data_IF_248905288977
#
_entry.id   IF_248905288977
#
_cell.length_a   1.000
_cell.length_b   1.000
_cell.length_c   1.000
_cell.angle_alpha   90.00
_cell.angle_beta   90.00
_cell.angle_gamma   90.00
#
_symmetry.space_group_name_H-M   'P 1'
#
loop_
_entity.id
_entity.type
_entity.pdbx_description
1 polymer ?
#
# COMPACT_ATOMS: atom_id res chain seq x y z
N UNK A 1 -15.71 15.48 18.94
CA UNK A 1 -14.44 15.22 17.60
C UNK A 1 -14.39 16.56 17.13
N UNK A 2 -13.60 17.42 16.70
CA UNK A 2 -13.63 18.35 16.13
C UNK A 2 -13.14 18.17 14.84
N UNK A 3 -14.00 18.38 14.03
CA UNK A 3 -13.42 17.69 11.90
C UNK A 3 -11.94 18.18 11.96
N UNK A 4 -11.13 17.12 11.59
CA UNK A 4 -9.80 17.00 11.45
C UNK A 4 -9.33 18.09 10.36
N UNK A 5 -8.13 18.89 11.32
CA UNK A 5 -7.80 19.75 10.28
C UNK A 5 -7.30 19.54 9.24
N UNK A 6 -7.12 20.34 8.19
CA UNK A 6 -6.63 20.17 6.53
C UNK A 6 -5.47 19.98 6.30
N UNK A 7 -4.88 18.76 6.14
CA UNK A 7 -3.79 18.18 6.31
C UNK A 7 -3.67 18.48 4.28
N UNK A 8 -2.69 19.07 3.53
CA UNK A 8 -1.98 18.61 2.43
C UNK A 8 -0.79 17.62 2.40
N UNK A 9 -0.20 17.19 1.13
CA UNK A 9 1.32 16.68 1.25
C UNK A 9 1.94 17.91 0.06
N UNK A 10 3.48 18.15 0.16
CA UNK A 10 4.19 17.87 -0.72
C UNK A 10 5.28 17.46 -1.04
N UNK A 11 5.28 16.83 -2.79
CA UNK A 11 6.08 15.94 -3.07
C UNK A 11 7.44 16.42 -3.50
N UNK A 12 8.63 16.57 -3.18
CA UNK A 12 9.92 16.71 -3.82
C UNK A 12 10.31 16.38 -4.67
N UNK A 13 10.13 16.20 -5.86
CA UNK A 13 10.42 15.50 -7.10
C UNK A 13 11.28 16.43 -8.40
N UNK A 14 11.78 17.59 -7.97
CA UNK A 14 12.49 18.60 -8.88
C UNK A 14 14.26 18.31 -8.44
N UNK A 15 14.77 16.99 -8.31
CA UNK A 15 16.38 16.82 -8.53
C UNK A 15 16.63 16.08 -9.00
N UNK A 16 17.83 16.48 -9.48
CA UNK A 16 18.23 15.40 -10.84
C UNK A 16 19.01 14.34 -10.54
N UNK A 17 19.13 13.78 -9.40
CA UNK A 17 19.93 12.65 -8.79
C UNK A 17 20.83 11.71 -9.90
N UNK A 18 21.60 12.51 -9.81
CA UNK A 18 23.11 12.18 -10.57
C UNK A 18 23.85 11.36 -10.05
N UNK A 19 23.77 11.00 -8.73
CA UNK A 19 24.39 9.66 -8.49
C UNK A 19 24.32 8.60 -8.92
N UNK A 20 22.73 8.42 -9.82
CA UNK A 20 21.98 7.16 -10.03
C UNK A 20 22.14 6.71 -11.31
N UNK A 21 22.91 7.95 -12.34
CA UNK A 21 22.79 7.91 -13.50
C UNK A 21 23.94 7.19 -14.24
N UNK A 22 23.02 6.11 -14.83
CA UNK A 22 23.73 5.10 -15.46
C UNK A 22 23.67 4.93 -17.14
N UNK A 23 24.73 4.42 -18.03
CA UNK A 23 24.63 4.06 -19.76
C UNK A 23 23.30 3.67 -19.56
N UNK A 24 22.51 3.33 -18.70
CA UNK A 24 21.29 2.11 -18.76
C UNK A 24 19.78 2.85 -18.37
N UNK A 25 20.30 3.75 -17.04
CA UNK A 25 19.38 4.52 -16.40
C UNK A 25 19.52 5.90 -16.42
N UNK A 26 19.03 6.76 -17.16
CA UNK A 26 19.30 8.10 -18.12
C UNK A 26 18.30 9.19 -17.48
N UNK A 27 17.56 8.50 -17.53
CA UNK A 27 16.42 9.46 -16.25
C UNK A 27 16.59 10.02 -15.16
N UNK A 28 16.13 10.62 -14.53
CA UNK A 28 15.97 11.21 -12.91
C UNK A 28 15.49 10.13 -12.27
N UNK A 29 15.92 9.78 -10.90
CA UNK A 29 15.56 8.55 -10.09
C UNK A 29 14.75 8.75 -9.58
N UNK A 30 13.21 9.61 -9.72
CA UNK A 30 12.39 9.55 -9.29
C UNK A 30 11.20 9.06 -10.28
N UNK A 31 11.85 8.65 -11.48
CA UNK A 31 11.02 8.35 -12.92
C UNK A 31 11.72 6.94 -13.84
N UNK A 32 12.50 6.59 -12.58
CA UNK A 32 12.99 5.16 -12.86
C UNK A 32 12.15 4.02 -12.34
N UNK A 33 11.48 3.02 -13.23
CA UNK A 33 10.60 2.27 -13.21
C UNK A 33 11.24 1.35 -12.15
N UNK A 34 10.17 0.89 -10.93
CA UNK A 34 9.84 -0.17 -10.40
C UNK A 34 8.80 -1.08 -10.93
N UNK A 35 8.88 -2.04 -10.99
CA UNK A 35 7.59 -3.34 -11.75
C UNK A 35 7.28 -2.57 -12.29
N UNK A 36 5.57 -1.88 -12.49
CA UNK A 36 4.70 -1.64 -13.25
C UNK A 36 4.63 -0.14 -13.46
N UNK A 37 5.24 0.36 -12.73
CA UNK A 37 5.23 1.94 -11.88
C UNK A 37 6.47 2.59 -11.63
N UNK A 38 6.58 3.83 -12.09
CA UNK A 38 7.70 4.62 -11.31
C UNK A 38 8.13 4.91 -10.17
N UNK A 39 9.19 4.97 -9.65
CA UNK A 39 9.67 5.41 -8.00
C UNK A 39 8.62 6.48 -7.60
N UNK A 40 8.06 7.38 -8.30
CA UNK A 40 7.16 8.87 -8.23
C UNK A 40 5.67 8.08 -7.56
N UNK A 41 5.33 7.63 -8.32
CA UNK A 41 3.68 6.79 -8.51
C UNK A 41 3.79 6.12 -7.19
N UNK A 42 4.84 5.22 -7.10
CA UNK A 42 4.69 4.28 -5.67
C UNK A 42 4.78 5.20 -4.60
N UNK A 43 5.62 6.22 -4.77
CA UNK A 43 5.48 7.43 -3.28
C UNK A 43 3.64 8.21 -3.17
N UNK A 44 3.41 8.53 -4.40
CA UNK A 44 2.03 9.15 -4.82
C UNK A 44 1.15 7.77 -3.84
N UNK A 45 1.09 6.66 -4.46
CA UNK A 45 0.15 5.52 -3.70
C UNK A 45 0.31 5.49 -2.40
N UNK A 46 1.42 5.93 -1.53
CA UNK A 46 1.80 5.76 -0.31
C UNK A 46 0.92 6.58 0.41
N UNK A 47 1.73 7.85 0.15
CA UNK A 47 0.86 9.52 0.48
C UNK A 47 -0.71 9.30 0.41
N UNK A 48 -1.35 8.67 -0.71
CA UNK A 48 -2.37 8.40 -0.52
C UNK A 48 -3.82 7.47 0.07
N UNK A 49 -2.56 6.19 0.50
CA UNK A 49 -3.12 5.80 1.34
C UNK A 49 -3.52 6.56 2.68
N UNK A 50 -3.42 7.87 2.67
CA UNK A 50 -3.81 8.33 4.53
C UNK A 50 -5.45 9.11 3.62
N UNK A 51 -6.37 8.81 4.79
CA UNK A 51 -7.43 9.40 4.24
C UNK A 51 -7.78 10.96 4.62
N UNK A 52 -6.71 11.40 5.51
CA UNK A 52 -6.74 13.13 5.98
C UNK A 52 -6.58 13.42 5.17
N UNK A 53 -5.41 12.80 4.15
CA UNK A 53 -4.78 13.74 3.22
C UNK A 53 -5.70 14.18 2.04
N UNK A 54 -5.93 15.39 2.23
CA UNK A 54 -6.75 16.01 1.13
C UNK A 54 -6.18 16.42 -0.26
N UNK A 55 -5.17 16.75 0.01
CA UNK A 55 -4.37 17.34 -1.15
C UNK A 55 -3.00 17.14 -1.56
N UNK A 56 -2.79 16.32 -2.80
CA UNK A 56 -0.96 16.71 -2.90
C UNK A 56 -0.42 17.27 -4.20
N UNK A 57 0.58 17.93 -3.33
CA UNK A 57 1.17 19.20 -4.40
C UNK A 57 2.56 18.22 -5.37
N UNK A 58 2.86 18.66 -6.30
CA UNK A 58 4.00 17.31 -6.79
C UNK A 58 4.98 18.78 -7.39
N UNK A 59 6.12 19.25 -6.84
CA UNK A 59 7.24 19.53 -7.59
C UNK A 59 8.26 19.23 -8.53
N UNK A 60 7.91 19.50 -9.56
CA UNK A 60 9.29 18.58 -10.24
C UNK A 60 9.97 20.11 -11.25
N UNK A 61 10.84 18.96 -11.57
CA UNK A 61 11.94 19.83 -13.20
C UNK A 61 11.44 20.48 -13.89
N UNK A 62 11.39 21.70 -14.34
CA UNK A 62 11.56 22.14 -15.88
C UNK A 62 10.75 21.22 -16.42
N UNK A 63 11.74 20.43 -17.07
CA UNK A 63 12.08 19.80 -18.15
C UNK A 63 10.92 18.50 -18.00
N UNK A 64 10.95 17.66 -16.79
CA UNK A 64 10.11 16.89 -16.43
C UNK A 64 8.95 16.56 -17.06
N UNK A 65 8.30 17.27 -17.56
CA UNK A 65 6.73 17.70 -17.05
C UNK A 65 6.10 16.66 -18.21
N UNK A 66 6.84 15.68 -19.23
CA UNK A 66 6.58 14.27 -20.26
C UNK A 66 6.86 13.39 -19.10
N UNK A 67 7.92 13.24 -18.22
CA UNK A 67 7.77 12.05 -17.15
C UNK A 67 7.42 11.97 -16.31
N UNK A 68 6.82 13.36 -15.82
CA UNK A 68 5.47 12.91 -15.30
C UNK A 68 4.29 12.74 -15.61
N UNK A 69 3.94 13.45 -16.40
CA UNK A 69 2.42 12.70 -17.13
C UNK A 69 2.89 11.46 -17.10
N UNK A 70 3.48 10.79 -17.48
CA UNK A 70 3.81 9.27 -17.90
C UNK A 70 3.33 8.46 -16.89
N UNK A 71 4.15 9.37 -15.85
CA UNK A 71 4.22 8.27 -14.15
C UNK A 71 2.31 8.89 -13.27
N UNK A 72 1.73 9.55 -13.74
CA UNK A 72 0.39 9.98 -12.94
C UNK A 72 -0.07 9.28 -14.51
N UNK A 73 -0.08 8.68 -15.51
CA UNK A 73 -0.95 7.35 -16.33
C UNK A 73 -0.78 6.02 -15.80
N UNK A 74 -0.23 5.97 -14.85
CA UNK A 74 0.05 4.52 -14.18
C UNK A 74 -0.62 4.73 -12.82
N UNK A 75 -0.93 5.91 -12.79
CA UNK A 75 -2.24 6.23 -11.25
C UNK A 75 -3.79 5.77 -11.60
N UNK A 76 -4.50 5.05 -10.36
CA UNK A 76 -5.59 5.21 -10.50
C UNK A 76 -6.24 6.69 -10.65
N UNK A 77 -7.43 7.07 -11.21
CA UNK A 77 -8.61 8.18 -11.45
C UNK A 77 -8.74 8.93 -10.57
N UNK A 78 -9.23 8.39 -9.07
CA UNK A 78 -9.16 8.62 -7.90
C UNK A 78 -8.20 9.16 -7.29
N UNK A 79 -6.62 8.72 -7.45
CA UNK A 79 -5.95 9.47 -6.86
C UNK A 79 -5.07 10.59 -7.81
N UNK A 80 -5.84 10.86 -8.94
CA UNK A 80 -5.12 11.33 -10.20
C UNK A 80 -6.04 13.23 -9.69
N UNK A 81 -7.21 13.04 -9.30
CA UNK A 81 -8.05 13.97 -8.62
C UNK A 81 -7.66 14.99 -7.68
N UNK A 82 -6.81 14.34 -7.11
CA UNK A 82 -6.22 14.56 -5.28
C UNK A 82 -4.79 15.27 -6.03
N UNK A 83 -4.40 15.27 -7.13
CA UNK A 83 -2.84 15.67 -7.34
C UNK A 83 -3.31 17.44 -7.98
N UNK A 84 -3.02 18.28 -7.26
CA UNK A 84 -2.76 19.73 -7.66
C UNK A 84 -2.19 19.62 -9.29
N UNK A 85 -2.17 21.09 -9.52
CA UNK A 85 -1.22 21.14 -11.30
C UNK A 85 0.03 21.06 -10.41
N UNK A 86 1.48 20.44 -11.20
CA UNK A 86 2.51 20.16 -10.75
C UNK A 86 3.23 21.44 -10.81
N UNK A 87 3.91 22.44 -9.99
CA UNK A 87 4.95 23.40 -9.64
C UNK A 87 6.40 22.92 -9.81
N UNK A 88 7.24 23.61 -10.84
CA UNK A 88 8.16 24.05 -11.05
C UNK A 88 9.53 23.89 -9.86
N UNK A 89 10.28 23.66 -9.82
CA UNK A 89 11.10 23.99 -8.96
C UNK A 89 12.01 24.57 -8.78
N UNK A 90 12.81 25.26 -8.06
CA UNK A 90 14.12 26.15 -8.29
C UNK A 90 15.10 25.16 -7.99
N UNK A 91 16.70 26.01 -7.76
CA UNK A 91 18.00 25.83 -7.94
C UNK A 91 18.41 24.66 -6.79
N UNK A 92 17.38 24.71 -5.88
CA UNK A 92 17.89 24.27 -4.60
C UNK A 92 16.66 23.51 -4.05
N UNK A 93 16.80 22.46 -3.16
CA UNK A 93 15.86 21.59 -2.59
C UNK A 93 14.62 22.62 -1.61
N UNK A 94 15.56 23.60 -0.99
CA UNK A 94 15.00 24.44 -0.42
C UNK A 94 14.40 25.30 -1.05
N UNK A 95 14.41 25.99 -2.42
CA UNK A 95 13.83 26.58 -3.12
C UNK A 95 12.75 26.27 -3.72
N UNK A 96 12.56 24.40 -4.09
CA UNK A 96 11.63 23.82 -4.54
C UNK A 96 10.66 23.45 -3.61
N UNK A 97 10.89 23.70 -2.69
CA UNK A 97 10.15 23.36 -1.01
C UNK A 97 9.10 24.59 -0.79
N UNK A 98 10.07 25.68 -1.24
CA UNK A 98 9.40 27.10 -0.68
C UNK A 98 7.91 26.97 -1.89
N UNK A 99 8.59 27.24 -3.14
CA UNK A 99 7.23 27.24 -4.60
C UNK A 99 6.55 26.26 -4.35
N UNK A 100 6.92 25.06 -3.67
CA UNK A 100 5.30 24.47 -3.39
C UNK A 100 4.63 24.57 -2.77
N UNK A 101 5.39 25.44 -1.18
CA UNK A 101 4.60 25.68 0.18
C UNK A 101 3.54 26.65 -0.75
N UNK A 102 4.10 27.85 -1.58
CA UNK A 102 3.88 28.92 -2.21
C UNK A 102 2.31 28.49 -3.22
N UNK A 103 2.28 27.43 -3.27
CA UNK A 103 1.51 26.85 -4.58
C UNK A 103 0.38 26.28 -3.62
N UNK A 104 0.41 25.78 -2.52
CA UNK A 104 -0.37 25.61 -1.86
C UNK A 104 -1.45 26.82 -1.12
N UNK A 105 -0.90 27.67 -0.70
CA UNK A 105 -1.21 29.02 0.17
C UNK A 105 -1.76 29.48 -1.24
N UNK A 106 -1.40 29.56 -2.26
CA UNK A 106 -2.02 30.31 -3.80
C UNK A 106 -3.36 29.73 -3.55
N UNK A 107 -3.38 28.00 -4.04
CA UNK A 107 -4.69 27.56 -4.17
C UNK A 107 -5.88 27.81 -2.92
N UNK A 108 -5.54 27.91 -2.07
CA UNK A 108 -6.42 28.13 -0.69
C UNK A 108 -6.64 29.83 -1.01
N UNK A 109 -6.15 30.81 -1.19
CA UNK A 109 -6.87 31.54 -1.71
C UNK A 109 -7.59 31.92 -3.24
N UNK A 110 -7.55 30.89 -3.75
CA UNK A 110 -8.19 31.41 -5.38
C UNK A 110 -9.79 30.61 -4.90
N UNK A 111 -10.13 29.50 -4.05
CA UNK A 111 -10.77 28.85 -3.45
C UNK A 111 -12.19 30.07 -3.21
N UNK A 112 -11.73 31.00 -1.87
CA UNK A 112 -12.22 31.74 -1.79
C UNK A 112 -13.32 32.65 -2.49
N UNK A 113 -12.60 32.90 -3.76
CA UNK A 113 -13.05 34.26 -4.77
C UNK A 113 -14.07 34.03 -6.08
N UNK A 114 -14.42 32.32 -6.31
CA UNK A 114 -15.53 31.75 -7.05
C UNK A 114 -16.53 31.65 -6.72
N UNK A 115 -17.84 32.60 -7.11
CA UNK A 115 -19.18 32.31 -7.33
C UNK A 115 -19.74 31.33 -6.49
N UNK A 116 -20.48 31.37 -5.11
CA UNK A 116 -21.91 31.18 -4.38
C UNK A 116 -21.96 29.58 -4.10
N UNK A 117 -21.00 28.67 -4.24
CA UNK A 117 -21.00 27.03 -3.75
C UNK A 117 -19.50 26.87 -3.13
N UNK A 118 -19.99 27.16 -1.87
CA UNK A 118 -19.15 26.34 -1.07
C UNK A 118 -18.40 25.23 -1.41
N UNK A 119 -17.23 24.97 -2.04
CA UNK A 119 -16.40 23.66 -1.71
C UNK A 119 -16.15 23.95 -0.13
N UNK A 120 -16.74 23.02 0.19
CA UNK A 120 -16.27 23.39 2.05
C UNK A 120 -14.63 22.49 2.07
N UNK A 121 -13.62 22.89 1.31
CA UNK A 121 -12.44 22.46 1.03
C UNK A 121 -11.63 22.94 0.62
N UNK A 122 -11.75 24.23 0.17
CA UNK A 122 -10.85 25.30 -0.52
C UNK A 122 -9.99 25.76 0.35
N UNK A 123 -9.48 26.00 1.78
CA UNK A 123 -8.68 26.57 2.03
C UNK A 123 -7.18 26.36 2.50
N UNK A 124 -6.24 26.89 3.09
CA UNK A 124 -4.97 26.72 2.78
C UNK A 124 -5.39 25.45 3.94
N UNK A 125 -4.06 24.79 3.91
CA UNK A 125 -4.09 23.43 4.71
C UNK A 125 -3.49 24.23 6.62
N UNK A 126 -4.28 23.39 7.30
CA UNK A 126 -3.90 23.46 8.77
C UNK A 126 -2.17 22.60 8.75
N UNK A 127 -1.97 21.81 7.84
CA UNK A 127 -0.88 20.95 8.25
C UNK A 127 -0.36 20.85 6.93
N UNK A 128 0.94 19.79 7.09
CA UNK A 128 1.81 19.60 5.59
C UNK A 128 2.74 18.77 5.75
N UNK A 129 2.72 17.80 5.06
CA UNK A 129 3.98 17.07 5.34
C UNK A 129 4.61 17.18 3.85
N UNK A 130 6.21 17.61 4.27
CA UNK A 130 6.92 17.46 2.89
C UNK A 130 7.47 15.86 3.14
N UNK A 131 7.61 15.19 1.38
CA UNK A 131 7.80 14.26 1.45
C UNK A 131 9.17 14.29 -0.13
N UNK A 132 9.97 13.77 0.03
CA UNK A 132 10.81 13.04 -0.98
C UNK A 132 10.03 12.26 -2.04
N UNK A 133 10.14 12.66 -3.47
CA UNK A 133 9.83 11.54 -4.23
C UNK A 133 10.29 10.13 -4.18
N UNK A 134 11.60 10.13 -3.35
CA UNK A 134 12.15 8.71 -3.78
C UNK A 134 12.42 8.31 -2.63
N UNK A 135 11.42 8.15 -1.76
CA UNK A 135 11.22 7.27 -0.56
C UNK A 135 9.80 6.37 -0.86
N UNK A 136 9.65 5.17 -2.06
CA UNK A 136 8.24 4.80 -2.49
C UNK A 136 7.68 4.13 -1.44
N UNK A 137 8.18 3.60 -0.39
CA UNK A 137 7.68 2.79 0.27
C UNK A 137 7.45 3.23 1.96
N UNK A 138 6.28 4.53 1.81
CA UNK A 138 5.89 4.98 3.09
C UNK A 138 5.19 4.33 3.82
N UNK A 139 4.58 3.77 5.13
CA UNK A 139 3.68 2.80 5.89
C UNK A 139 3.44 3.34 5.91
N UNK A 140 1.82 3.73 6.11
CA UNK A 140 0.63 4.73 6.54
C UNK A 140 1.21 4.61 8.17
N UNK A 141 1.15 3.48 9.03
CA UNK A 141 1.35 4.22 10.45
C UNK A 141 2.75 5.20 10.88
N UNK A 142 3.38 5.08 10.03
CA UNK A 142 4.15 6.54 9.76
C UNK A 142 3.87 7.94 10.08
N UNK A 143 2.61 8.28 9.32
CA UNK A 143 1.89 8.95 9.00
C UNK A 143 0.89 9.01 10.06
N UNK A 144 0.09 8.14 10.98
CA UNK A 144 -0.31 8.04 11.79
C UNK A 144 0.05 8.59 12.88
N UNK A 145 1.18 8.46 13.31
CA UNK A 145 2.19 8.65 14.10
C UNK A 145 2.19 10.50 14.21
N UNK A 146 2.67 11.19 12.83
CA UNK A 146 2.54 12.48 12.62
C UNK A 146 1.19 13.07 13.24
N UNK A 147 -0.01 12.39 12.83
CA UNK A 147 -1.32 13.34 13.08
C UNK A 147 -1.61 12.85 14.53
N UNK A 148 -1.09 11.98 15.37
CA UNK A 148 -1.08 11.92 16.44
C UNK A 148 0.20 12.75 17.21
N UNK A 149 1.32 13.18 17.02
CA UNK A 149 1.62 13.93 17.49
C UNK A 149 1.31 15.49 17.10
N UNK A 150 0.63 15.72 16.03
CA UNK A 150 -0.32 17.14 15.65
C UNK A 150 -0.95 16.90 17.06
N UNK A 151 -2.21 16.20 16.72
CA UNK A 151 -3.36 16.50 17.69
C UNK A 151 -2.41 16.83 19.06
N UNK A 152 -1.64 16.13 19.75
CA UNK A 152 -1.12 16.58 20.61
C UNK A 152 -0.50 17.71 20.74
N UNK A 153 -0.47 18.65 20.06
CA UNK A 153 -0.02 20.09 20.02
C UNK A 153 1.44 20.79 19.14
N UNK A 154 1.91 19.59 18.25
CA UNK A 154 3.22 19.63 17.87
C UNK A 154 3.19 20.20 16.68
N UNK A 155 3.79 21.44 16.91
CA UNK A 155 3.83 22.30 15.42
C UNK A 155 4.74 21.68 14.27
N UNK A 156 5.71 21.00 14.30
CA UNK A 156 6.68 20.43 13.89
C UNK A 156 7.32 19.11 14.56
N UNK A 157 7.01 18.23 13.27
CA UNK A 157 7.10 16.80 13.39
C UNK A 157 8.54 15.74 12.15
N UNK A 158 9.55 15.16 13.01
CA UNK A 158 9.83 14.60 12.06
C UNK A 158 9.99 12.87 12.42
N UNK A 159 9.57 12.48 11.21
CA UNK A 159 9.74 10.80 11.04
C UNK A 159 11.57 10.42 10.80
N UNK A 160 11.90 9.20 12.21
CA UNK A 160 13.36 9.23 12.43
C UNK A 160 13.42 7.46 12.73
N UNK A 161 14.46 7.20 13.10
CA UNK A 161 14.90 6.27 13.35
C UNK A 161 15.93 6.48 13.80
N UNK A 162 16.35 5.90 15.19
CA UNK A 162 17.44 5.73 16.08
C UNK A 162 18.64 5.04 15.50
N UNK A 163 19.32 5.45 15.67
CA UNK A 163 20.65 5.19 15.01
C UNK A 163 21.79 4.17 15.31
N UNK A 164 21.53 2.24 15.23
CA UNK A 164 22.06 1.40 15.59
C UNK A 164 23.20 1.39 15.72
N UNK A 165 24.18 1.80 14.37
CA UNK A 165 25.38 1.45 13.84
C UNK A 165 26.35 2.65 14.65
N UNK A 166 27.92 1.93 14.78
CA UNK A 166 28.94 2.99 15.45
C UNK A 166 29.19 3.60 14.23
N UNK A 167 29.14 5.15 14.42
CA UNK A 167 29.23 6.08 13.51
C UNK A 167 30.99 6.41 13.85
N UNK A 168 31.66 6.44 12.79
CA UNK A 168 32.94 7.35 12.43
C UNK A 168 33.39 8.85 11.56
N UNK A 169 33.60 9.50 12.62
CA UNK A 169 34.14 10.47 11.81
C UNK A 169 35.34 10.47 10.97
N UNK A 170 35.30 11.06 9.63
CA UNK A 170 36.30 10.61 9.00
C UNK A 170 36.77 12.52 8.50
N UNK A 171 38.48 12.22 8.01
CA UNK A 171 38.76 13.03 7.57
C UNK A 171 38.48 12.76 5.77
N UNK A 172 39.09 14.36 5.05
CA UNK A 172 38.92 14.43 3.38
C UNK A 172 39.47 12.93 2.70
N UNK A 173 40.39 12.59 3.86
CA UNK A 173 41.13 11.41 2.78
C UNK A 173 40.46 9.71 3.41
N UNK A 174 39.33 9.72 3.80
CA UNK A 174 38.69 8.50 4.31
C UNK A 174 39.34 7.79 5.77
N UNK A 175 39.91 8.47 6.19
CA UNK A 175 41.03 8.00 7.58
C UNK A 175 39.88 8.31 8.64
N UNK A 176 39.72 7.33 9.41
CA UNK A 176 38.98 7.68 10.61
C UNK A 176 39.29 8.57 11.93
N UNK A 177 39.07 9.50 11.68
CA UNK A 177 39.48 10.85 13.31
C UNK A 177 38.87 10.35 14.26
N UNK A 178 37.50 9.63 14.66
CA UNK A 178 37.13 9.52 15.97
C UNK A 178 35.67 8.20 15.68
N UNK A 179 35.22 8.04 16.86
CA UNK A 179 33.89 7.56 17.26
C UNK A 179 32.81 8.56 17.15
N UNK A 180 31.43 9.00 17.01
CA UNK A 180 30.76 9.47 17.18
C UNK A 180 29.79 8.84 18.21
N UNK A 181 29.18 9.76 19.36
CA UNK A 181 28.71 9.25 20.41
C UNK A 181 27.17 9.18 19.55
N UNK A 182 26.72 7.48 19.53
CA UNK A 182 25.39 7.33 18.97
C UNK A 182 23.69 7.97 19.84
N UNK A 183 24.19 8.15 21.06
CA UNK A 183 22.75 7.95 22.17
C UNK A 183 22.08 9.45 22.11
N UNK A 184 20.97 9.35 21.45
CA UNK A 184 20.26 10.53 20.67
C UNK A 184 20.33 11.22 19.78
N UNK A 185 20.82 10.20 19.23
CA UNK A 185 21.40 10.34 17.84
C UNK A 185 20.01 9.52 16.56
N UNK A 186 19.54 10.31 15.69
CA UNK A 186 18.37 9.75 14.79
C UNK A 186 18.50 10.09 13.51
N UNK A 187 18.73 9.54 12.58
CA UNK A 187 18.51 9.24 11.22
C UNK A 187 17.33 9.95 10.93
N UNK A 188 17.29 10.88 10.43
CA UNK A 188 16.04 11.85 9.73
C UNK A 188 15.44 10.91 8.50
N UNK A 189 14.27 10.94 8.51
CA UNK A 189 13.47 10.62 7.17
C UNK A 189 12.40 11.89 6.62
N UNK A 190 11.73 11.54 5.83
CA UNK A 190 10.60 11.95 5.38
C UNK A 190 9.49 10.88 5.12
N UNK A 191 8.24 11.30 5.88
CA UNK A 191 8.01 12.83 5.82
C UNK A 191 8.54 13.96 7.13
N UNK A 192 8.38 14.80 6.97
CA UNK A 192 8.76 16.11 7.55
C UNK A 192 7.14 16.80 7.68
N UNK A 193 6.88 17.09 8.62
CA UNK A 193 5.16 17.51 9.31
C UNK A 193 4.94 18.97 9.94
N UNK A 194 4.44 19.42 8.92
CA UNK A 194 4.37 20.89 10.32
C UNK A 194 3.48 21.88 9.95
N UNK A 195 3.04 22.27 11.15
CA UNK A 195 2.12 23.55 10.55
C UNK A 195 2.50 24.22 9.34
N UNK A 196 1.13 24.68 9.26
CA UNK A 196 1.57 25.17 7.32
C UNK A 196 2.03 26.84 7.72
N UNK A 197 1.37 27.40 8.24
CA UNK A 197 1.44 29.13 8.27
C UNK A 197 2.92 29.25 8.94
N UNK A 198 3.61 28.03 9.85
CA UNK A 198 4.88 28.20 10.73
C UNK A 198 5.93 27.86 9.47
N UNK A 199 5.91 27.10 8.63
CA UNK A 199 6.77 26.28 7.77
C UNK A 199 6.66 27.76 6.74
N UNK A 200 5.88 27.88 6.07
CA UNK A 200 5.99 29.06 4.83
C UNK A 200 6.51 29.64 5.37
N UNK A 201 6.51 30.47 6.75
CA UNK A 201 6.94 31.54 7.18
C UNK A 201 7.76 31.92 7.47
N UNK A 202 8.37 30.57 8.07
CA UNK A 202 10.04 30.25 8.16
C UNK A 202 10.48 30.32 6.77
N UNK A 203 10.47 29.61 5.40
CA UNK A 203 10.66 29.49 4.21
C UNK A 203 10.80 31.10 3.94
N UNK A 204 10.08 31.76 3.39
CA UNK A 204 10.07 33.22 3.61
C UNK A 204 11.06 33.98 3.90
N UNK A 205 11.32 33.83 5.49
CA UNK A 205 12.17 34.27 5.86
C UNK A 205 13.70 34.26 6.06
N UNK A 206 13.72 32.89 5.49
CA UNK A 206 15.01 31.99 5.82
C UNK A 206 15.66 32.53 3.73
N UNK A 207 14.90 32.75 3.14
CA UNK A 207 14.74 33.68 1.52
C UNK A 207 15.25 34.74 1.45
N UNK A 208 14.52 35.50 2.60
CA UNK A 208 14.47 36.59 2.11
C UNK A 208 16.08 37.28 3.26
N UNK A 209 16.63 36.42 3.93
CA UNK A 209 17.87 36.61 4.94
C UNK A 209 18.77 36.18 3.71
N UNK A 210 18.98 35.35 2.25
CA UNK A 210 19.51 34.81 1.41
C UNK A 210 20.31 33.52 2.04
N UNK A 211 19.72 32.81 2.94
CA UNK A 211 19.65 31.64 3.48
C UNK A 211 19.50 30.35 3.02
N UNK A 212 20.45 29.56 2.06
CA UNK A 212 20.47 28.27 0.90
C UNK A 212 21.15 27.24 1.95
N UNK A 213 21.77 27.15 3.11
CA UNK A 213 22.41 26.07 3.67
C UNK A 213 21.41 24.86 4.45
N UNK A 214 20.14 24.50 4.37
CA UNK A 214 19.71 23.63 5.48
C UNK A 214 19.76 22.32 4.68
N UNK A 215 19.91 21.78 5.37
CA UNK A 215 19.93 20.16 4.98
C UNK A 215 18.76 19.93 4.73
N UNK A 216 17.59 20.23 5.39
CA UNK A 216 16.18 19.37 5.68
C UNK A 216 14.87 20.49 5.81
N UNK A 217 14.09 20.35 6.29
CA UNK A 217 12.81 21.78 6.35
C UNK A 217 13.06 21.12 7.79
N UNK A 218 13.50 20.96 8.98
CA UNK A 218 13.40 20.08 10.08
C UNK A 218 14.48 21.29 10.61
N UNK A 219 15.69 21.56 9.94
CA UNK A 219 16.87 22.41 10.18
C UNK A 219 16.43 23.63 10.09
N UNK A 220 15.59 23.98 8.94
CA UNK A 220 14.99 25.25 8.63
C UNK A 220 13.89 25.78 10.11
N UNK A 221 12.89 24.81 10.43
CA UNK A 221 12.20 24.95 11.23
C UNK A 221 12.80 25.11 12.65
N UNK A 222 13.76 24.50 12.98
CA UNK A 222 14.58 24.80 14.47
C UNK A 222 15.25 26.40 14.31
N UNK A 223 16.13 26.77 13.13
CA UNK A 223 16.21 28.15 12.76
C UNK A 223 15.34 29.07 12.87
N UNK A 224 14.13 28.92 12.70
CA UNK A 224 13.18 29.65 12.53
C UNK A 224 12.21 29.51 14.47
N UNK A 225 12.98 28.89 15.11
CA UNK A 225 12.59 28.69 16.67
C UNK A 225 11.27 27.80 16.96
N UNK A 226 11.27 27.06 15.88
CA UNK A 226 10.21 25.78 15.98
C UNK A 226 10.65 24.56 16.58
N UNK A 227 10.08 24.17 18.04
CA UNK A 227 11.05 22.84 18.50
C UNK A 227 10.09 21.58 18.05
N UNK A 228 11.19 20.74 16.98
CA UNK A 228 10.77 19.41 15.98
C UNK A 228 10.39 18.42 17.41
N UNK A 229 9.24 17.52 17.11
CA UNK A 229 8.66 16.34 17.59
C UNK A 229 9.43 15.12 16.91
N UNK A 230 10.30 14.22 17.28
CA UNK A 230 10.53 13.30 16.86
C UNK A 230 9.40 12.10 17.14
N UNK A 231 9.70 11.27 15.90
CA UNK A 231 8.23 10.09 15.47
C UNK A 231 9.13 8.72 15.23
N UNK A 232 8.64 7.95 15.79
CA UNK A 232 9.50 6.57 14.82
C UNK A 232 8.62 6.55 13.39
N UNK A 233 9.97 6.55 12.45
CA UNK A 233 10.10 6.22 10.78
C UNK A 233 9.84 4.85 10.49
N UNK A 234 10.56 4.26 9.34
CA UNK A 234 10.51 2.90 9.01
C UNK A 234 11.35 2.54 8.55
N UNK A 235 12.33 1.59 8.75
CA UNK A 235 13.16 0.88 7.75
C UNK A 235 12.95 0.24 6.55
N UNK A 236 11.54 0.43 6.21
CA UNK A 236 10.92 0.28 4.57
C UNK A 236 11.10 1.51 4.11
N UNK A 237 10.86 3.15 4.40
CA UNK A 237 10.73 4.83 4.28
C UNK A 237 12.15 4.68 3.98
N UNK A 238 12.87 3.63 3.35
CA UNK A 238 13.90 4.13 2.77
C UNK A 238 14.41 5.51 2.09
N UNK A 239 15.27 5.65 1.19
CA UNK A 239 15.70 6.80 0.68
C UNK A 239 16.50 6.07 -0.72
N UNK A 240 15.85 6.12 -1.99
CA UNK A 240 16.24 5.56 -2.56
C UNK A 240 17.34 6.50 -3.46
N UNK A 241 18.87 6.29 -3.51
CA UNK A 241 19.96 7.14 -3.56
C UNK A 241 21.38 6.39 -4.42
N UNK A 242 21.25 5.04 -4.17
CA UNK A 242 22.06 4.42 -4.47
C UNK A 242 21.75 3.53 -5.85
N UNK A 243 22.57 2.45 -6.41
CA UNK A 243 22.07 1.56 -7.19
C UNK A 243 21.93 0.03 -6.24
N UNK A 244 22.28 0.09 -5.24
CA UNK A 244 22.06 -0.78 -4.09
C UNK A 244 20.46 -0.68 -3.85
N UNK A 245 20.15 0.66 -3.58
CA UNK A 245 18.63 0.75 -2.97
C UNK A 245 18.01 0.91 -4.39
N UNK A 246 18.38 0.86 -5.22
CA UNK A 246 17.35 0.56 -6.54
C UNK A 246 16.82 -0.86 -6.95
N UNK A 247 18.18 -1.26 -6.79
CA UNK A 247 17.89 -2.89 -6.88
C UNK A 247 16.79 -3.84 -5.67
N UNK A 248 17.34 -3.06 -4.31
CA UNK A 248 16.46 -3.25 -3.07
C UNK A 248 14.88 -2.64 -3.56
N UNK A 249 14.95 -1.49 -4.15
CA UNK A 249 13.47 -1.10 -4.30
C UNK A 249 12.49 -1.84 -5.33
N UNK A 250 13.14 -2.52 -6.35
CA UNK A 250 13.18 -2.99 -7.83
C UNK A 250 12.43 -4.46 -7.33
N UNK A 251 13.30 -5.27 -6.18
CA UNK A 251 13.03 -6.29 -5.63
C UNK A 251 11.55 -6.25 -4.26
N UNK A 252 11.32 -5.06 -3.97
CA UNK A 252 10.59 -4.69 -3.19
C UNK A 252 9.32 -4.38 -3.26
N UNK A 253 8.57 -3.66 -5.03
CA UNK A 253 7.91 -3.59 -5.75
C UNK A 253 7.20 -4.81 -6.31
N UNK A 254 8.64 -5.76 -6.83
CA UNK A 254 8.00 -7.10 -7.20
C UNK A 254 7.51 -7.96 -6.21
N UNK A 255 7.22 -7.51 -4.93
CA UNK A 255 6.53 -8.28 -4.00
C UNK A 255 4.90 -7.74 -3.96
N UNK A 256 4.88 -6.71 -4.39
CA UNK A 256 3.67 -5.85 -3.95
C UNK A 256 2.99 -6.55 -5.66
N UNK A 257 1.75 -7.34 -5.16
CA UNK A 257 0.67 -7.22 -6.33
C UNK A 257 0.17 -6.16 -7.57
N UNK A 258 0.72 -6.16 -8.68
CA UNK A 258 0.04 -5.18 -9.36
C UNK A 258 -1.97 -5.48 -9.74
N UNK A 259 -2.03 -3.97 -9.18
CA UNK A 259 -3.44 -3.72 -9.15
C UNK A 259 -4.16 -3.78 -7.74
N UNK A 260 -3.31 -3.89 -6.64
CA UNK A 260 -3.39 -3.60 -5.43
C UNK A 260 -3.47 -2.64 -4.61
N UNK A 261 -4.38 -1.59 -4.28
CA UNK A 261 -3.81 -0.53 -3.03
C UNK A 261 -2.87 -0.62 -2.31
N UNK A 262 -2.20 0.09 -2.49
CA UNK A 262 -0.74 0.16 -1.55
C UNK A 262 -1.38 0.09 0.37
N UNK A 263 -2.15 -0.03 0.89
CA UNK A 263 -3.19 -0.57 2.10
C UNK A 263 -3.05 -1.88 2.19
N UNK A 264 -2.31 -2.88 1.34
CA UNK A 264 -2.15 -4.25 1.13
C UNK A 264 -0.76 -4.16 1.29
N UNK A 265 -0.08 -3.45 0.80
CA UNK A 265 1.61 -3.31 1.19
C UNK A 265 1.96 -2.81 2.70
N UNK A 266 1.23 -2.05 3.11
CA UNK A 266 1.51 -2.16 4.36
C UNK A 266 1.08 -3.07 5.54
N UNK A 267 2.68 -3.34 6.26
CA UNK A 267 2.73 -4.83 6.90
C UNK A 267 1.58 -4.33 7.56
N UNK A 268 0.38 -5.37 7.45
CA UNK A 268 -0.61 -5.46 8.94
C UNK A 268 -0.01 -5.16 9.88
N UNK A 269 -0.38 -4.06 10.83
CA UNK A 269 0.15 -4.12 12.20
C UNK A 269 -1.07 -5.47 12.78
N UNK A 270 -0.21 -6.67 12.76
CA UNK A 270 -1.02 -8.35 13.37
C UNK A 270 -1.18 -7.69 15.09
N UNK A 271 -0.29 -6.63 15.78
CA UNK A 271 -0.48 -6.35 16.83
C UNK A 271 -2.34 -6.14 17.33
N UNK A 272 -2.49 -5.44 16.31
CA UNK A 272 -3.98 -4.62 16.41
C UNK A 272 -4.84 -6.19 16.21
N UNK A 273 -4.95 -7.22 16.00
CA UNK A 273 -5.18 -8.73 15.77
C UNK A 273 -4.57 -9.64 16.22
N UNK A 274 -4.82 -9.66 17.72
CA UNK A 274 -3.94 -10.43 18.69
C UNK A 274 -5.07 -12.30 18.79
N UNK A 275 -6.41 -12.19 18.39
CA UNK A 275 -7.33 -13.52 17.95
C UNK A 275 -6.65 -13.89 16.66
N UNK A 276 -6.33 -15.71 16.82
CA UNK A 276 -6.21 -16.35 15.87
C UNK A 276 -7.10 -17.38 15.15
N UNK A 277 -7.64 -17.31 14.45
CA UNK A 277 -8.47 -18.41 14.64
C UNK A 277 -7.89 -18.69 12.59
N UNK A 278 -8.28 -20.75 13.14
CA UNK A 278 -8.02 -21.49 11.86
C UNK A 278 -8.78 -21.95 11.75
N UNK A 279 -9.64 -22.55 10.48
CA UNK A 279 -10.62 -23.26 10.41
C UNK A 279 -9.99 -24.51 9.48
N UNK A 280 -11.20 -25.33 8.81
CA UNK A 280 -10.70 -25.68 7.32
C UNK A 280 -12.38 -25.69 6.55
N UNK A 281 -12.31 -25.85 5.44
CA UNK A 281 -13.43 -26.20 4.46
C UNK A 281 -13.02 -27.53 3.72
N UNK A 282 -14.07 -28.07 3.40
CA UNK A 282 -14.05 -29.34 2.58
C UNK A 282 -15.04 -29.64 1.60
N UNK A 283 -14.71 -29.43 0.40
CA UNK A 283 -16.14 -28.91 -1.00
C UNK A 283 -15.84 -30.57 -1.80
N UNK A 284 -16.71 -31.38 -2.43
CA UNK A 284 -17.05 -32.56 -3.84
C UNK A 284 -17.78 -31.57 -4.56
N UNK A 285 -17.49 -32.05 -5.62
CA UNK A 285 -18.64 -31.65 -6.97
C UNK A 285 -18.19 -32.98 -8.07
N UNK A 286 -19.17 -33.91 -7.90
CA UNK A 286 -19.10 -34.70 -8.91
C UNK A 286 -18.67 -34.35 -10.72
N UNK A 287 -18.32 -34.80 -11.39
CA UNK A 287 -18.57 -34.79 -13.15
C UNK A 287 -19.50 -34.98 -13.86
N UNK A 288 -19.88 -34.53 -14.45
CA UNK A 288 -21.35 -33.98 -15.59
C UNK A 288 -20.85 -33.89 -17.25
N UNK A 289 -20.99 -33.64 -17.83
CA UNK A 289 -21.35 -33.98 -19.17
C UNK A 289 -21.14 -32.34 -19.63
N UNK A 290 -19.65 -31.78 -20.20
CA UNK A 290 -19.47 -29.98 -20.36
C UNK A 290 -18.09 -30.04 -20.92
N UNK A 291 -17.63 -28.81 -21.34
CA UNK A 291 -16.33 -28.75 -22.10
C UNK A 291 -15.03 -27.72 -21.29
N UNK A 292 -15.40 -27.66 -20.09
CA UNK A 292 -14.30 -27.35 -18.64
C UNK A 292 -14.78 -27.55 -17.69
N UNK A 293 -13.79 -27.44 -16.32
CA UNK A 293 -13.84 -27.32 -15.41
C UNK A 293 -13.78 -25.54 -14.48
N UNK A 294 -14.46 -25.05 -13.63
CA UNK A 294 -14.08 -24.06 -13.07
C UNK A 294 -13.59 -24.13 -11.59
N UNK A 295 -12.14 -23.78 -11.44
CA UNK A 295 -11.43 -24.10 -10.06
C UNK A 295 -10.66 -22.59 -9.98
N UNK A 296 -11.08 -22.14 -8.91
CA UNK A 296 -10.45 -21.47 -8.09
C UNK A 296 -10.81 -20.14 -8.90
N UNK A 297 -11.88 -20.04 -9.71
CA UNK A 297 -12.08 -18.79 -10.65
C UNK A 297 -11.65 -18.37 -11.58
N UNK A 298 -11.21 -19.78 -12.32
CA UNK A 298 -10.72 -19.66 -13.98
C UNK A 298 -11.07 -20.89 -14.15
N UNK A 299 -11.43 -20.74 -15.84
CA UNK A 299 -11.81 -21.92 -16.65
C UNK A 299 -11.06 -22.78 -17.21
N UNK A 300 -10.65 -24.00 -16.73
CA UNK A 300 -9.62 -25.05 -17.02
C UNK A 300 -10.17 -25.87 -17.89
N UNK A 301 -9.71 -26.17 -19.05
CA UNK A 301 -10.74 -27.07 -19.93
C UNK A 301 -10.05 -28.47 -20.13
N UNK A 302 -11.72 -28.90 -19.90
CA UNK A 302 -11.68 -30.86 -19.88
C UNK A 302 -12.40 -30.83 -20.58
N UNK A 303 -12.84 -32.64 -20.59
CA UNK A 303 -13.88 -33.08 -21.40
C UNK A 303 -14.94 -33.34 -20.54
N UNK A 304 -15.54 -32.66 -19.65
CA UNK A 304 -16.17 -32.74 -18.24
C UNK A 304 -16.44 -31.66 -17.69
N UNK A 305 -17.59 -31.50 -16.89
CA UNK A 305 -18.03 -29.89 -16.28
C UNK A 305 -18.18 -30.73 -14.43
N UNK A 306 -17.90 -30.00 -13.60
CA UNK A 306 -18.79 -30.00 -12.08
C UNK A 306 -20.10 -30.02 -12.41
N UNK A 307 -20.43 -30.85 -11.18
CA UNK A 307 -22.32 -30.68 -11.46
C UNK A 307 -22.44 -29.34 -9.99
N UNK A 308 -23.32 -28.87 -10.17
CA UNK A 308 -23.74 -28.12 -8.90
C UNK A 308 -24.68 -27.01 -8.80
N UNK A 309 -25.29 -26.20 -7.81
CA UNK A 309 -26.24 -25.10 -8.02
C UNK A 309 -25.58 -23.86 -8.80
N UNK A 310 -24.30 -23.63 -8.47
CA UNK A 310 -23.55 -22.47 -8.88
C UNK A 310 -22.83 -22.68 -10.27
N UNK A 311 -21.59 -22.50 -10.49
CA UNK A 311 -20.66 -22.38 -11.37
C UNK A 311 -19.66 -23.90 -10.73
N UNK A 312 -19.74 -24.47 -9.76
CA UNK A 312 -19.49 -25.38 -9.35
C UNK A 312 -17.81 -25.26 -8.97
N UNK A 313 -17.40 -24.07 -8.73
CA UNK A 313 -16.00 -24.22 -8.51
C UNK A 313 -15.36 -24.45 -7.15
N UNK A 314 -15.29 -25.48 -6.93
CA UNK A 314 -14.68 -26.63 -5.64
C UNK A 314 -13.60 -25.96 -4.86
N UNK A 315 -13.14 -25.21 -5.14
CA UNK A 315 -12.16 -24.45 -4.41
C UNK A 315 -12.27 -23.46 -4.14
N UNK A 316 -13.10 -22.57 -4.42
CA UNK A 316 -14.05 -21.51 -4.01
C UNK A 316 -15.06 -21.97 -2.78
N UNK A 317 -15.84 -22.70 -3.07
CA UNK A 317 -16.58 -23.19 -2.22
C UNK A 317 -15.72 -23.36 -0.43
N UNK A 318 -14.60 -24.35 -0.88
CA UNK A 318 -14.60 -25.35 0.12
C UNK A 318 -13.45 -23.53 0.71
N UNK A 319 -12.83 -22.82 0.10
CA UNK A 319 -12.34 -21.28 0.84
C UNK A 319 -13.51 -20.90 1.66
N UNK A 320 -14.64 -20.55 0.87
CA UNK A 320 -15.93 -19.99 1.62
C UNK A 320 -15.91 -20.52 2.84
N UNK A 321 -16.17 -22.00 2.86
CA UNK A 321 -16.39 -22.66 4.55
C UNK A 321 -15.63 -22.61 5.42
N UNK A 322 -14.38 -22.48 5.12
CA UNK A 322 -12.76 -22.19 6.19
C UNK A 322 -12.83 -20.72 6.22
N UNK A 323 -13.37 -20.08 5.94
CA UNK A 323 -13.41 -18.66 5.94
C UNK A 323 -14.50 -18.29 7.17
N UNK A 324 -15.89 -18.95 6.62
CA UNK A 324 -16.98 -19.13 7.60
C UNK A 324 -16.61 -20.09 9.14
N UNK A 325 -16.18 -21.08 8.78
CA UNK A 325 -15.79 -21.63 9.93
C UNK A 325 -14.80 -20.79 10.59
N UNK A 326 -13.90 -20.08 10.17
CA UNK A 326 -13.09 -19.90 11.23
C UNK A 326 -13.75 -18.23 12.25
N UNK A 327 -14.47 -18.01 11.53
CA UNK A 327 -15.38 -16.36 12.15
C UNK A 327 -16.79 -17.52 12.76
N UNK A 328 -17.11 -18.91 13.16
CA UNK A 328 -17.72 -19.58 13.78
C UNK A 328 -19.48 -19.09 13.05
N UNK A 329 -18.97 -19.16 11.94
CA UNK A 329 -20.65 -18.19 10.91
C UNK A 329 -21.03 -19.78 10.05
N UNK A 330 -21.13 -20.84 10.27
CA UNK A 330 -21.58 -21.73 9.95
C UNK A 330 -20.96 -22.26 8.38
N UNK A 331 -22.13 -22.48 7.28
CA UNK A 331 -20.78 -22.97 5.91
C UNK A 331 -22.07 -22.57 5.32
N UNK A 332 -21.22 -22.66 3.80
CA UNK A 332 -22.09 -22.28 2.44
C UNK A 332 -23.63 -22.28 2.66
N UNK A 333 -23.63 -23.63 2.68
CA UNK A 333 -25.13 -23.83 2.61
C UNK A 333 -26.36 -22.95 3.25
N UNK A 334 -25.54 -22.70 4.29
CA UNK A 334 -26.49 -21.87 5.41
C UNK A 334 -26.34 -20.29 4.75
N UNK A 335 -25.56 -19.92 4.03
CA UNK A 335 -25.74 -18.58 3.61
C UNK A 335 -26.21 -18.82 2.31
N UNK A 336 -26.06 -19.78 1.38
CA UNK A 336 -26.41 -19.22 0.53
C UNK A 336 -27.45 -21.04 -0.02
N UNK A 337 -28.84 -21.05 0.45
CA UNK A 337 -29.64 -22.14 0.80
C UNK A 337 -29.53 -22.89 -1.27
N UNK A 338 -29.28 -24.04 -1.22
CA UNK A 338 -29.35 -24.44 -2.78
C UNK A 338 -30.86 -24.63 -3.25
N UNK A 339 -32.12 -24.58 -2.42
CA UNK A 339 -33.36 -24.10 -2.88
C UNK A 339 -33.61 -22.71 -3.04
N UNK A 340 -33.13 -21.90 -3.45
CA UNK A 340 -32.73 -20.52 -3.52
C UNK A 340 -32.83 -20.54 -5.04
N UNK A 341 -33.54 -20.06 -5.87
CA UNK A 341 -33.22 -20.06 -7.32
C UNK A 341 -32.26 -19.00 -7.79
N UNK A 342 -32.40 -17.95 -6.94
CA UNK A 342 -31.14 -16.94 -7.02
C UNK A 342 -29.46 -16.92 -7.68
N UNK A 343 -29.21 -18.27 -6.68
CA UNK A 343 -28.53 -18.68 -6.99
C UNK A 343 -27.64 -19.90 -8.23
N UNK A 344 -28.47 -20.18 -8.50
CA UNK A 344 -28.55 -21.01 -9.60
C UNK A 344 -27.58 -20.61 -10.92
N UNK A 345 -26.35 -21.15 -11.30
CA UNK A 345 -25.78 -20.94 -12.42
C UNK A 345 -24.80 -19.42 -11.41
N UNK A 346 -25.00 -18.93 -10.44
CA UNK A 346 -24.06 -17.67 -9.96
C UNK A 346 -22.93 -18.26 -9.78
N UNK A 347 -21.92 -17.30 -9.86
CA UNK A 347 -20.72 -17.49 -9.67
C UNK A 347 -19.87 -17.48 -8.52
N UNK A 348 -19.26 -18.34 -8.34
CA UNK A 348 -19.06 -18.88 -6.93
C UNK A 348 -17.85 -18.06 -6.43
N UNK A 349 -17.26 -16.47 -6.70
CA UNK A 349 -16.53 -15.52 -5.89
C UNK A 349 -17.40 -14.83 -5.46
N UNK A 350 -18.66 -14.98 -5.63
CA UNK A 350 -19.79 -14.01 -4.75
C UNK A 350 -19.81 -14.79 -3.22
N UNK A 351 -19.71 -15.76 -3.07
CA UNK A 351 -19.87 -16.39 -1.90
C UNK A 351 -18.31 -16.32 -1.31
N UNK A 352 -17.67 -16.09 -1.89
CA UNK A 352 -15.98 -15.93 -0.82
C UNK A 352 -15.91 -14.13 -0.64
N UNK A 353 -16.68 -13.70 -1.54
CA UNK A 353 -16.53 -12.17 -1.00
C UNK A 353 -17.74 -11.88 -0.61
N UNK A 354 -18.77 -12.44 0.51
CA UNK A 354 -19.74 -12.41 1.13
C UNK A 354 -19.02 -12.90 2.64
N UNK A 355 -18.06 -14.17 2.73
CA UNK A 355 -17.52 -14.73 3.78
C UNK A 355 -16.19 -13.65 4.51
N UNK A 356 -15.64 -12.92 3.18
CA UNK A 356 -14.73 -11.54 3.48
C UNK A 356 -15.57 -10.54 4.16
N UNK A 357 -16.68 -9.77 3.67
CA UNK A 357 -17.35 -8.63 3.98
C UNK A 357 -17.55 -9.34 5.63
N UNK A 358 -18.18 -10.56 5.97
CA UNK A 358 -18.32 -10.88 7.36
C UNK A 358 -17.38 -11.12 8.47
N UNK A 359 -15.61 -11.46 7.79
CA UNK A 359 -14.69 -10.57 8.17
C UNK A 359 -14.76 -9.48 8.56
N UNK A 360 -14.89 -8.71 7.63
CA UNK A 360 -14.36 -7.12 7.71
C UNK A 360 -15.53 -6.09 8.93
N UNK A 361 -16.88 -6.86 8.81
CA UNK A 361 -17.46 -6.50 9.52
C UNK A 361 -17.11 -6.91 11.03
N UNK A 362 -16.56 -8.20 11.42
CA UNK A 362 -16.13 -8.20 12.44
C UNK A 362 -14.74 -7.73 12.94
N UNK A 363 -14.43 -6.39 11.85
CA UNK A 363 -13.03 -5.75 11.99
C UNK A 363 -11.80 -6.81 11.52
N UNK A 364 -12.01 -8.06 11.07
CA UNK A 364 -10.87 -8.36 11.12
C UNK A 364 -10.20 -8.66 9.77
N UNK A 365 -9.22 -9.86 9.65
CA UNK A 365 -8.47 -9.76 8.06
C UNK A 365 -8.56 -11.35 8.83
N UNK A 366 -8.14 -11.64 7.02
CA UNK A 366 -7.60 -12.79 6.24
C UNK A 366 -6.21 -12.72 6.23
N UNK A 367 -5.44 -13.82 7.40
CA UNK A 367 -3.78 -13.60 7.08
C UNK A 367 -3.16 -14.76 6.21
N UNK A 368 -3.66 -15.62 5.79
CA UNK A 368 -3.45 -16.68 4.70
C UNK A 368 -4.57 -17.62 4.55
N UNK A 369 -4.08 -18.00 3.10
CA UNK A 369 -5.81 -19.11 2.46
C UNK A 369 -4.23 -20.22 1.77
N UNK A 370 -4.75 -21.25 2.39
CA UNK A 370 -3.99 -22.89 1.98
C UNK A 370 -5.33 -23.71 1.47
N UNK A 371 -5.24 -24.26 -0.18
CA UNK A 371 -6.04 -25.01 -0.66
C UNK A 371 -5.36 -26.20 -1.49
N UNK A 372 -5.72 -27.24 -1.23
CA UNK A 372 -5.66 -28.92 -1.60
C UNK A 372 -6.02 -29.41 -2.73
N UNK A 373 -6.24 -29.31 -4.11
CA UNK A 373 -6.91 -30.05 -4.87
C UNK A 373 -6.66 -31.74 -5.17
N UNK A 374 -7.62 -32.26 -4.93
CA UNK A 374 -7.90 -33.71 -5.05
C UNK A 374 -8.01 -34.44 -6.22
N UNK A 375 -7.81 -34.40 -7.39
CA UNK A 375 -7.73 -35.24 -8.69
C UNK A 375 -6.93 -35.94 -9.05
N UNK A 376 -7.53 -36.70 -10.30
CA UNK A 376 -6.37 -37.28 -11.55
C UNK A 376 -6.64 -36.85 -12.66
N UNK A 377 -7.60 -35.83 -13.08
CA UNK A 377 -7.63 -34.56 -14.13
C UNK A 377 -8.58 -33.95 -13.50
N UNK A 378 -8.74 -32.51 -14.10
CA UNK A 378 -7.01 -31.83 -15.20
C UNK A 378 -6.07 -31.88 -14.54
N UNK A 379 -4.88 -31.94 -15.04
CA UNK A 379 -3.27 -31.69 -14.41
C UNK A 379 -3.60 -29.69 -13.78
N UNK A 380 -3.42 -29.80 -12.84
CA UNK A 380 -3.21 -28.38 -11.85
C UNK A 380 -2.15 -28.19 -11.99
N UNK A 381 -1.15 -28.42 -12.29
CA UNK A 381 0.30 -27.69 -12.66
C UNK A 381 0.46 -26.65 -13.37
N UNK A 382 0.14 -26.93 -14.63
CA UNK A 382 0.52 -25.67 -15.18
C UNK A 382 -1.07 -24.32 -15.23
N UNK A 383 -2.19 -24.89 -14.50
CA UNK A 383 -2.72 -23.47 -14.00
C UNK A 383 -2.82 -23.06 -12.77
N UNK A 384 -2.14 -23.74 -11.73
CA UNK A 384 -1.84 -23.15 -10.72
C UNK A 384 -1.35 -22.08 -10.26
N UNK A 385 -0.56 -21.30 -10.65
CA UNK A 385 -0.59 -19.59 -10.70
C UNK A 385 -1.48 -18.87 -11.32
N UNK A 386 -2.41 -18.77 -12.39
CA UNK A 386 -3.31 -18.43 -12.67
C UNK A 386 -4.45 -18.50 -11.37
N UNK A 387 -4.73 -19.54 -11.02
CA UNK A 387 -5.85 -20.29 -9.66
C UNK A 387 -4.98 -19.23 -8.75
N UNK A 388 -3.98 -19.32 -7.82
CA UNK A 388 -3.33 -18.58 -7.25
C UNK A 388 -3.42 -16.51 -7.17
N UNK A 389 -3.01 -16.43 -8.42
CA UNK A 389 -3.56 -14.79 -8.83
C UNK A 389 -4.96 -14.29 -8.48
N UNK A 390 -6.06 -14.94 -9.07
CA UNK A 390 -7.35 -14.60 -9.10
C UNK A 390 -7.78 -14.97 -7.70
N UNK A 391 -7.39 -15.96 -6.79
CA UNK A 391 -7.79 -16.06 -5.63
C UNK A 391 -7.46 -14.64 -4.87
N UNK A 392 -5.93 -14.62 -4.68
CA UNK A 392 -5.24 -13.38 -4.31
C UNK A 392 -6.07 -11.67 -4.61
N UNK A 393 -6.56 -11.89 -5.97
CA UNK A 393 -7.38 -10.72 -6.50
C UNK A 393 -8.97 -10.50 -5.88
N UNK A 394 -9.60 -12.10 -5.12
CA UNK A 394 -10.81 -11.53 -4.94
C UNK A 394 -10.81 -11.26 -3.83
N UNK A 395 -9.74 -12.30 -2.78
CA UNK A 395 -9.64 -11.83 -1.51
C UNK A 395 -8.14 -10.62 -1.09
N UNK A 396 -8.44 -9.90 -2.01
CA UNK A 396 -7.81 -8.69 -2.13
C UNK A 396 -6.08 -9.19 -1.02
N UNK A 397 -5.82 -9.86 -1.28
CA UNK A 397 -4.53 -10.56 -0.32
C UNK A 397 -3.35 -10.43 -1.73
N UNK A 398 -2.13 -10.68 -0.62
CA UNK A 398 -1.04 -10.38 -1.76
C UNK A 398 -0.68 -12.21 -1.64
N UNK A 399 0.14 -12.24 -2.57
CA UNK A 399 0.42 -13.52 -3.70
C UNK A 399 1.02 -14.66 -3.08
N UNK A 400 1.57 -14.07 -2.27
CA UNK A 400 2.71 -14.85 -0.49
C UNK A 400 1.57 -15.40 -0.07
N UNK A 401 0.58 -14.94 0.23
CA UNK A 401 -0.43 -15.11 1.44
C UNK A 401 -1.63 -16.51 0.57
N UNK A 402 -1.22 -16.64 -0.35
CA UNK A 402 -2.38 -17.51 -0.83
C UNK A 402 -1.47 -18.84 -1.55
N UNK A 403 -2.03 -20.03 -1.10
CA UNK A 403 -1.23 -21.01 -1.68
C UNK A 403 -2.12 -22.24 -2.01
N UNK A 404 -1.94 -22.72 -3.71
CA UNK A 404 -2.40 -23.64 -4.36
C UNK A 404 -1.67 -24.68 -4.40
N UNK A 405 -2.35 -26.00 -4.01
CA UNK A 405 -1.47 -27.15 -3.90
C UNK A 405 -2.37 -28.24 -4.81
N UNK A 406 -1.52 -29.48 -5.25
CA UNK A 406 -2.58 -30.02 -6.46
C UNK A 406 -2.14 -31.76 -5.96
N UNK A 407 -2.84 -32.50 -5.52
CA UNK A 407 -2.18 -34.35 -5.30
C UNK A 407 -3.40 -35.02 -5.95
N UNK A 408 -2.86 -36.49 -6.20
CA UNK A 408 -3.70 -37.58 -7.39
C UNK A 408 -4.22 -38.21 -6.03
N UNK A 409 -5.23 -39.20 -6.23
CA UNK A 409 -5.44 -39.85 -4.89
C UNK A 409 -4.62 -41.22 -5.50
N UNK A 410 -3.72 -41.42 -6.11
CA UNK A 410 -3.16 -42.89 -7.05
C UNK A 410 -4.22 -43.60 -7.31
N UNK A 411 -5.43 -43.47 -7.77
CA UNK A 411 -6.29 -44.07 -8.63
C UNK A 411 -7.21 -44.41 -7.57
N UNK A 412 -7.03 -44.25 -6.40
CA UNK A 412 -7.81 -44.72 -5.15
C UNK A 412 -9.23 -43.89 -4.92
N UNK A 413 -10.08 -44.19 -4.30
CA UNK A 413 -11.82 -43.76 -3.66
C UNK A 413 -12.37 -42.84 -4.96
N UNK A 414 -13.51 -41.88 -5.08
CA UNK A 414 -13.82 -41.30 -6.15
C UNK A 414 -13.35 -40.46 -6.92
N UNK A 415 -12.34 -40.00 -6.86
CA UNK A 415 -11.50 -38.77 -7.47
C UNK A 415 -10.02 -39.90 -8.47
N UNK A 416 -9.86 -40.90 -8.00
CA UNK A 416 -9.19 -41.61 -8.30
C UNK A 416 -9.81 -42.69 -9.17
N UNK A 417 -11.18 -42.80 -9.22
CA UNK A 417 -11.80 -43.57 -10.48
C UNK A 417 -12.50 -42.11 -11.60
N UNK A 418 -11.61 -40.99 -11.75
CA UNK A 418 -12.29 -39.97 -12.26
C UNK A 418 -13.93 -39.25 -12.21
N UNK A 419 -14.37 -39.84 -10.96
CA UNK A 419 -15.94 -39.45 -10.57
C UNK A 419 -15.91 -37.85 -10.15
N UNK A 420 -14.98 -37.14 -10.14
CA UNK A 420 -15.52 -35.97 -9.58
C UNK A 420 -13.76 -35.11 -9.18
N UNK A 421 -14.21 -34.21 -8.33
CA UNK A 421 -12.84 -33.61 -7.88
C UNK A 421 -13.26 -33.18 -6.17
N UNK A 422 -12.11 -33.55 -4.88
CA UNK A 422 -12.41 -32.53 -3.78
C UNK A 422 -11.46 -31.19 -3.85
N UNK A 423 -11.92 -30.83 -2.90
CA UNK A 423 -11.21 -29.56 -2.56
C UNK A 423 -11.08 -29.78 -0.53
N UNK A 424 -9.65 -29.28 -0.24
CA UNK A 424 -9.61 -29.06 1.20
C UNK A 424 -9.25 -27.65 0.91
N UNK A 425 -9.62 -27.28 1.98
CA UNK A 425 -8.73 -25.44 2.36
C UNK A 425 -9.03 -25.06 3.63
N UNK A 426 -7.88 -24.36 4.03
CA UNK A 426 -7.58 -23.70 5.68
C UNK A 426 -7.63 -22.37 5.37
N UNK A 427 -8.29 -21.67 6.23
CA UNK A 427 -8.08 -20.45 5.95
C UNK A 427 -7.66 -19.93 7.72
N UNK A 428 -6.83 -18.97 8.15
CA UNK A 428 -5.91 -18.33 8.54
C UNK A 428 -6.93 -16.95 9.22
N UNK A 429 -7.28 -17.07 9.92
CA UNK A 429 -8.24 -14.91 10.18
C UNK A 429 -7.74 -14.62 11.36
N UNK A 430 -7.42 -13.20 11.52
CA UNK A 430 -7.04 -12.80 12.68
C UNK A 430 -8.01 -11.47 13.05
N UNK A 431 -8.69 -11.46 14.28
CA UNK A 431 -9.65 -10.78 14.39
C UNK A 431 -8.98 -9.54 16.36
N UNK A 432 -9.91 -8.25 16.16
CA UNK A 432 -9.30 -7.50 16.97
C UNK A 432 -9.46 -8.73 18.52
N UNK A 433 -8.80 -7.80 19.69
CA UNK A 433 -9.06 -8.25 20.79
C UNK A 433 -10.74 -8.04 21.09
N UNK A 434 -11.58 -8.80 22.31
CA UNK A 434 -12.46 -9.18 22.94
C UNK A 434 -14.18 -8.92 21.93
N UNK A 435 -13.97 -9.89 20.84
CA UNK A 435 -15.08 -9.81 19.89
C UNK A 435 -16.06 -11.11 20.15
N UNK A 436 -16.07 -11.58 21.31
CA UNK A 436 -16.74 -13.19 21.86
C UNK A 436 -17.56 -12.86 22.88
N UNK A 437 -17.76 -11.40 23.46
CA UNK A 437 -18.44 -11.14 24.40
C UNK A 437 -19.83 -10.67 24.33
N UNK A 438 -20.36 -10.58 22.79
CA UNK A 438 -21.58 -10.16 22.60
C UNK A 438 -22.62 -11.26 22.39
#
# INVERSE_FOLDING_TARGET
>A
MSPSAPLDALVVAAGRGTRLQSAEDTAPKQYLPLGPRPVLAWTLLALAACAELRRIQVVIHADDGPLYAAALDTLPPALRARLAPPVTGGDTRQASVRLGLEALAAAGSAAGARDGHQLEDGGAPAFVLIHDAARPFLPLAVIERMLAAFADGHEAVLAALPVHDTLKRANSGGVATGTVDRQGLWAAQTPQGFAFPRILAAHRAAAAAGLTGFTDDTSLAEWAGLSVKLVEGAADAYKITTRADLLRARADAARVPAGLPQDACAMTDWSAYPDIRVATGYDVHAFEPGDAVILGGIAVPHERKLAGHSDADVVLHALTDAILGAIADRDIGAHFPPSDPKWKGAASDQFLIHALDLVAARGGKVAHLDVTIVCEAPKIGPVRDAMRERIAEICALPLGRVSVKATTSERLGFTGRKEGIAALATATIRLPAGQDEA
#
